data_IF_111687363899
#
_entry.id   IF_111687363899
#
_cell.length_a   1.000
_cell.length_b   1.000
_cell.length_c   1.000
_cell.angle_alpha   90.00
_cell.angle_beta   90.00
_cell.angle_gamma   90.00
#
_symmetry.space_group_name_H-M   'P 1'
#
loop_
_entity.id
_entity.type
_entity.pdbx_description
1 polymer ?
#
# COMPACT_ATOMS: atom_id res chain seq x y z
N UNK A 1 -30.32 1.39 -11.29
CA UNK A 1 -29.06 0.52 -11.92
C UNK A 1 -27.97 1.60 -12.08
N UNK A 2 -26.81 1.35 -11.14
CA UNK A 2 -25.56 1.93 -11.52
C UNK A 2 -24.25 0.69 -11.62
N UNK A 3 -23.99 1.36 -12.90
CA UNK A 3 -22.98 0.58 -13.61
C UNK A 3 -21.88 0.45 -12.60
N UNK A 4 -21.76 -1.30 -12.81
CA UNK A 4 -20.47 -1.66 -11.64
C UNK A 4 -19.13 -1.75 -13.22
N UNK A 5 -18.63 -0.32 -12.86
CA UNK A 5 -17.63 -0.79 -13.31
C UNK A 5 -16.86 -1.47 -11.91
N UNK A 6 -15.63 -2.33 -12.82
CA UNK A 6 -14.53 -3.16 -12.64
C UNK A 6 -14.07 -2.41 -11.24
N UNK A 7 -14.28 -1.97 -9.88
CA UNK A 7 -13.66 -1.51 -9.19
C UNK A 7 -13.14 -2.31 -8.67
N UNK A 8 -11.73 -2.36 -8.73
CA UNK A 8 -10.44 -3.02 -8.12
C UNK A 8 -10.66 -3.14 -6.33
N UNK A 9 -11.63 -4.17 -5.83
CA UNK A 9 -11.68 -3.83 -4.41
C UNK A 9 -10.55 -3.85 -3.97
N UNK A 10 -9.68 -3.18 -3.87
CA UNK A 10 -8.61 -2.51 -3.05
C UNK A 10 -8.96 -3.19 -1.05
N UNK A 11 -8.15 -4.39 -0.85
CA UNK A 11 -8.57 -4.50 0.69
C UNK A 11 -7.63 -3.38 1.49
N UNK A 12 -8.47 -3.57 2.81
CA UNK A 12 -8.05 -1.82 3.57
C UNK A 12 -6.72 -2.18 4.69
N UNK A 13 -5.89 -2.86 3.93
CA UNK A 13 -4.36 -3.38 4.20
C UNK A 13 -4.55 -4.53 5.79
N UNK A 14 -3.70 -5.32 5.71
CA UNK A 14 -2.08 -5.41 5.08
C UNK A 14 -2.78 -6.02 3.40
N UNK A 15 -2.04 -5.47 2.31
CA UNK A 15 -2.41 -5.98 1.35
C UNK A 15 -1.24 -7.14 1.74
N UNK A 16 -2.10 -8.75 0.93
CA UNK A 16 -1.71 -9.89 0.37
C UNK A 16 0.10 -10.29 0.00
N UNK A 17 0.53 -9.37 -1.09
CA UNK A 17 1.08 -9.81 -1.76
C UNK A 17 1.77 -8.08 -2.02
N UNK A 18 3.21 -8.27 -2.27
CA UNK A 18 4.13 -6.74 -2.38
C UNK A 18 3.78 -6.09 -4.14
N UNK A 19 3.52 -6.77 -4.44
CA UNK A 19 2.57 -6.30 -6.49
C UNK A 19 1.48 -5.32 -6.08
N UNK A 20 1.08 -5.23 -4.95
CA UNK A 20 -0.57 -4.65 -4.78
C UNK A 20 0.16 -3.53 -4.21
N UNK A 21 0.95 -3.81 -3.54
CA UNK A 21 1.70 -2.50 -2.74
C UNK A 21 2.24 -1.42 -4.36
N UNK A 22 2.72 -2.21 -5.05
CA UNK A 22 3.98 -2.04 -6.03
C UNK A 22 2.68 -1.14 -7.11
N UNK A 23 1.79 -1.90 -7.46
CA UNK A 23 0.77 -0.98 -7.74
C UNK A 23 0.86 0.34 -7.84
N UNK A 24 -0.22 0.20 -6.57
CA UNK A 24 -0.55 1.59 -5.78
C UNK A 24 0.67 2.60 -5.83
N UNK A 25 1.62 2.49 -5.45
CA UNK A 25 2.97 3.01 -5.34
C UNK A 25 2.84 3.79 -6.78
N UNK A 26 3.16 2.82 -8.18
CA UNK A 26 3.50 3.54 -9.17
C UNK A 26 2.30 4.41 -9.95
N UNK A 27 1.23 3.49 -9.29
CA UNK A 27 0.04 4.56 -10.07
C UNK A 27 -0.14 6.05 -9.43
N UNK A 28 0.43 5.78 -8.00
CA UNK A 28 0.36 7.61 -6.79
C UNK A 28 1.64 8.46 -7.77
N UNK A 29 2.72 7.49 -8.18
CA UNK A 29 4.23 8.39 -8.89
C UNK A 29 5.12 8.26 -7.60
N UNK A 30 5.07 7.45 -6.62
CA UNK A 30 5.64 7.00 -5.69
C UNK A 30 7.10 6.41 -6.37
N UNK A 31 8.20 7.09 -5.86
CA UNK A 31 9.25 6.08 -6.46
C UNK A 31 10.23 5.07 -5.61
N UNK A 32 9.63 4.88 -4.68
CA UNK A 32 10.02 4.40 -3.02
C UNK A 32 8.69 3.68 -2.90
N UNK A 33 8.31 2.21 -2.69
CA UNK A 33 7.93 1.47 -1.03
C UNK A 33 8.56 1.04 -0.33
N UNK A 34 7.77 1.17 1.28
CA UNK A 34 8.80 0.94 2.27
C UNK A 34 7.52 0.25 3.28
N UNK A 35 8.23 -1.50 3.01
CA UNK A 35 7.53 -2.31 3.73
C UNK A 35 8.21 -2.80 4.93
N UNK A 36 7.83 -3.02 6.48
CA UNK A 36 9.32 -3.58 7.53
C UNK A 36 8.07 -3.70 8.12
N UNK A 37 8.91 -4.94 9.43
CA UNK A 37 8.50 -5.55 10.01
C UNK A 37 8.15 -4.51 11.55
N UNK A 38 6.97 -4.33 12.27
CA UNK A 38 6.64 -3.14 13.13
C UNK A 38 6.33 -1.70 12.47
N UNK A 39 6.32 -1.63 11.30
CA UNK A 39 6.48 -0.27 10.46
C UNK A 39 4.68 -0.47 10.49
N UNK A 40 4.44 0.69 9.59
CA UNK A 40 2.84 1.05 8.54
C UNK A 40 3.59 1.01 6.98
N UNK A 41 3.70 0.06 6.12
CA UNK A 41 3.26 0.79 5.06
C UNK A 41 3.91 1.92 4.89
N UNK A 42 4.79 2.99 3.98
CA UNK A 42 5.50 3.73 3.28
C UNK A 42 5.27 3.80 2.38
N UNK A 43 5.64 5.00 1.32
CA UNK A 43 5.74 5.28 0.07
C UNK A 43 6.90 6.75 0.17
N UNK A 44 7.45 6.80 -0.60
CA UNK A 44 8.62 7.80 -1.21
C UNK A 44 7.66 8.60 -1.96
N UNK A 45 6.88 10.05 -2.23
CA UNK A 45 5.76 10.62 -2.95
C UNK A 45 6.66 11.56 -3.40
N UNK A 46 6.99 11.83 -4.72
CA UNK A 46 7.80 13.27 -4.88
C UNK A 46 8.59 14.04 -3.97
N UNK A 47 9.56 12.67 -3.78
CA UNK A 47 10.56 12.55 -2.57
C UNK A 47 9.75 12.85 -0.80
N UNK A 48 8.97 12.58 -0.72
CA UNK A 48 8.57 12.89 0.52
C UNK A 48 7.77 11.34 1.08
N UNK A 49 8.63 11.08 2.27
CA UNK A 49 8.47 9.67 3.32
C UNK A 49 7.10 9.55 4.12
N UNK A 50 6.19 9.18 3.45
CA UNK A 50 4.57 9.09 4.43
C UNK A 50 4.12 8.00 4.25
N UNK A 51 3.30 7.39 5.28
CA UNK A 51 2.32 6.57 5.44
C UNK A 51 1.41 6.63 3.63
N UNK A 52 1.10 5.07 3.55
CA UNK A 52 0.82 5.05 2.09
C UNK A 52 -0.71 4.86 2.46
N UNK A 53 -1.32 4.85 3.68
CA UNK A 53 -2.84 5.10 4.67
C UNK A 53 -2.59 5.78 5.96
N UNK A 54 -2.95 6.43 6.19
CA UNK A 54 -2.55 7.31 7.76
C UNK A 54 -3.21 5.95 8.92
N UNK A 55 -4.31 4.92 8.24
CA UNK A 55 -4.98 4.40 9.70
C UNK A 55 -4.89 3.00 9.50
N UNK A 56 -3.32 2.70 8.41
CA UNK A 56 -2.74 1.30 8.03
C UNK A 56 -2.38 0.66 9.45
N UNK A 57 -2.24 -0.53 9.76
CA UNK A 57 -2.14 -1.49 10.50
C UNK A 57 -0.38 -1.43 10.26
N UNK A 58 -0.06 -1.77 11.55
CA UNK A 58 1.77 -1.98 11.48
C UNK A 58 1.29 -3.51 10.79
N UNK A 59 2.72 -3.71 9.97
CA UNK A 59 3.06 -5.15 9.36
C UNK A 59 3.48 -5.61 10.97
N UNK A 60 2.95 -7.52 10.47
CA UNK A 60 4.16 -7.84 11.71
C UNK A 60 5.42 -8.57 10.74
N UNK A 61 6.22 -9.26 11.17
CA UNK A 61 7.14 -10.53 10.94
C UNK A 61 6.62 -11.45 9.62
N UNK A 62 5.44 -12.00 9.90
CA UNK A 62 4.58 -12.61 9.04
C UNK A 62 4.13 -11.96 7.77
N UNK A 63 4.48 -10.84 7.61
CA UNK A 63 3.53 -10.26 6.56
C UNK A 63 5.29 -9.68 5.77
N UNK A 64 6.02 -10.23 6.03
CA UNK A 64 7.53 -9.68 5.39
C UNK A 64 8.25 -10.62 4.99
N UNK A 65 7.92 -12.17 5.66
CA UNK A 65 8.51 -13.49 5.47
C UNK A 65 8.91 -13.60 4.19
#
# INVERSE_FOLDING_TARGET
MIAKSPEITVESHPLRHVDDYLKIGQKAGASDVHLAANARPRWRLHGRLEPIWPDAPRLTAEHTA
#
